data_IF_420914038705
#
_entry.id   IF_420914038705
#
_cell.length_a   1.000
_cell.length_b   1.000
_cell.length_c   1.000
_cell.angle_alpha   90.00
_cell.angle_beta   90.00
_cell.angle_gamma   90.00
#
_symmetry.space_group_name_H-M   'P 1'
#
loop_
_entity.id
_entity.type
_entity.pdbx_description
1 polymer ?
#
# COMPACT_ATOMS: atom_id res chain seq x y z
N UNK A 1 -11.42 3.76 -26.24
CA UNK A 1 -10.88 5.44 -26.11
C UNK A 1 -10.82 5.63 -24.58
N UNK A 2 -9.97 5.79 -23.55
CA UNK A 2 -10.48 5.77 -22.42
C UNK A 2 -10.49 7.00 -22.04
N UNK A 3 -11.78 7.33 -21.26
CA UNK A 3 -12.25 8.44 -20.73
C UNK A 3 -11.62 8.52 -19.07
N UNK A 4 -10.53 9.49 -19.25
CA UNK A 4 -10.01 9.56 -18.59
C UNK A 4 -10.19 10.89 -18.58
N UNK A 5 -11.20 11.19 -17.62
CA UNK A 5 -11.74 13.03 -17.25
C UNK A 5 -9.80 13.37 -16.37
N UNK A 6 -9.82 14.21 -16.30
CA UNK A 6 -9.01 15.41 -14.99
C UNK A 6 -8.89 14.95 -14.19
N UNK A 7 -9.89 14.60 -13.35
CA UNK A 7 -10.35 14.60 -12.25
C UNK A 7 -10.00 12.58 -12.26
N UNK A 8 -9.97 11.74 -12.95
CA UNK A 8 -9.66 10.59 -12.93
C UNK A 8 -7.81 10.21 -12.62
N UNK A 9 -7.27 11.34 -13.42
CA UNK A 9 -5.98 11.63 -13.33
C UNK A 9 -5.33 11.89 -12.46
N UNK A 10 -5.65 12.89 -11.70
CA UNK A 10 -5.88 13.81 -10.72
C UNK A 10 -5.45 13.22 -9.49
N UNK A 11 -6.43 11.88 -9.53
CA UNK A 11 -7.05 10.82 -8.56
C UNK A 11 -6.04 9.82 -8.39
N UNK A 12 -5.67 9.43 -9.43
CA UNK A 12 -4.23 8.45 -9.95
C UNK A 12 -2.93 8.83 -9.52
N UNK A 13 -2.43 10.18 -9.88
CA UNK A 13 -1.70 10.98 -9.51
C UNK A 13 -1.45 10.95 -8.21
N UNK A 14 -2.25 11.81 -7.51
CA UNK A 14 -2.32 11.34 -5.77
C UNK A 14 -2.53 9.96 -5.46
N UNK A 15 -2.92 8.94 -6.17
CA UNK A 15 -2.26 7.40 -5.24
C UNK A 15 -1.25 7.01 -5.74
N UNK A 16 -0.46 7.77 -7.22
CA UNK A 16 1.14 7.49 -7.20
C UNK A 16 1.67 8.19 -6.66
N UNK A 17 1.74 9.23 -5.84
CA UNK A 17 3.10 10.21 -5.71
C UNK A 17 3.33 9.97 -3.97
N UNK A 18 4.71 9.53 -4.13
CA UNK A 18 5.15 8.84 -2.71
C UNK A 18 5.29 10.03 -1.54
N UNK A 19 5.02 11.69 -1.57
CA UNK A 19 5.00 12.40 -0.87
C UNK A 19 3.65 12.08 0.02
N UNK A 20 2.37 11.51 -0.77
CA UNK A 20 0.93 11.26 0.04
C UNK A 20 1.19 10.36 0.93
N UNK A 21 0.80 10.56 2.28
CA UNK A 21 0.39 9.77 3.31
C UNK A 21 0.00 8.35 3.15
N UNK A 22 -1.37 8.60 2.05
CA UNK A 22 -2.21 7.13 1.79
C UNK A 22 -1.26 6.29 1.07
N UNK A 23 -0.11 6.96 -0.05
CA UNK A 23 1.08 5.66 -0.42
C UNK A 23 1.98 5.34 0.45
N UNK A 24 2.46 6.17 1.31
CA UNK A 24 3.12 5.83 2.26
C UNK A 24 2.85 4.87 3.30
N UNK A 25 1.77 4.67 3.53
CA UNK A 25 0.84 4.15 4.50
C UNK A 25 0.30 2.33 3.65
N UNK A 26 0.23 2.72 2.99
CA UNK A 26 0.24 1.33 1.45
C UNK A 26 1.59 0.59 1.23
N UNK A 27 2.74 1.33 1.18
CA UNK A 27 3.80 0.92 0.94
C UNK A 27 4.38 0.17 1.74
N UNK A 28 4.26 0.65 3.27
CA UNK A 28 4.74 0.43 4.46
C UNK A 28 3.70 -0.98 5.35
N UNK A 29 2.41 -0.77 4.81
CA UNK A 29 1.58 -1.70 5.29
C UNK A 29 1.84 -3.45 4.14
N UNK A 30 2.28 -2.92 2.69
CA UNK A 30 3.01 -4.31 1.78
C UNK A 30 3.85 -4.56 2.40
N UNK A 31 5.47 -3.72 2.82
CA UNK A 31 6.48 -4.04 3.01
C UNK A 31 6.67 -4.89 3.89
N UNK A 32 5.45 -4.74 5.33
CA UNK A 32 4.84 -5.45 6.91
C UNK A 32 4.48 -7.15 6.05
N UNK A 33 3.81 -6.85 5.26
CA UNK A 33 3.22 -8.42 4.70
C UNK A 33 4.34 -9.29 3.98
N UNK A 34 5.04 -8.75 3.70
CA UNK A 34 6.40 -9.45 2.90
C UNK A 34 7.95 -9.45 3.77
N UNK A 35 7.78 -9.35 5.10
CA UNK A 35 9.52 -9.16 5.77
C UNK A 35 8.44 -10.44 6.72
N UNK A 36 8.86 -11.46 6.93
CA UNK A 36 8.67 -12.74 7.63
C UNK A 36 9.29 -12.10 8.95
N UNK A 37 10.25 -11.25 9.09
CA UNK A 37 10.64 -10.92 10.57
C UNK A 37 9.77 -9.78 11.26
N UNK A 38 8.69 -9.71 10.21
CA UNK A 38 7.90 -8.54 11.17
C UNK A 38 6.81 -9.20 11.72
N UNK A 39 6.48 -8.68 13.11
CA UNK A 39 6.02 -9.37 14.31
C UNK A 39 4.42 -9.34 14.00
N UNK A 40 3.80 -8.80 13.01
CA UNK A 40 2.69 -9.28 12.56
C UNK A 40 2.67 -10.27 11.25
N UNK A 41 3.66 -10.51 10.91
CA UNK A 41 3.55 -11.63 9.33
C UNK A 41 3.37 -12.82 10.39
N UNK A 42 4.65 -13.09 11.37
CA UNK A 42 4.58 -14.19 12.56
C UNK A 42 3.20 -14.67 12.52
N UNK A 43 3.01 -16.06 12.45
CA UNK A 43 1.82 -16.58 12.96
C UNK A 43 2.05 -16.43 14.43
N UNK A 44 1.07 -16.41 15.26
CA UNK A 44 1.31 -16.50 16.90
C UNK A 44 1.89 -18.00 17.39
N UNK A 45 3.12 -17.87 18.18
CA UNK A 45 3.81 -18.55 18.36
C UNK A 45 3.54 -20.04 19.06
N UNK A 46 1.95 -19.95 18.35
CA UNK A 46 1.37 -21.37 18.66
C UNK A 46 0.09 -21.94 18.28
N UNK A 47 0.38 -21.40 16.64
CA UNK A 47 -0.68 -22.26 15.69
C UNK A 47 -0.31 -23.65 15.71
N UNK A 48 -1.28 -24.57 16.00
CA UNK A 48 -1.44 -26.41 16.04
C UNK A 48 -0.73 -26.71 15.01
#
# INVERSE_FOLDING_TARGET
MSNRTQENLNHHANQMNPNNQAYQDRMNNHSNQLNPNNWRYQPPKGGK
#
